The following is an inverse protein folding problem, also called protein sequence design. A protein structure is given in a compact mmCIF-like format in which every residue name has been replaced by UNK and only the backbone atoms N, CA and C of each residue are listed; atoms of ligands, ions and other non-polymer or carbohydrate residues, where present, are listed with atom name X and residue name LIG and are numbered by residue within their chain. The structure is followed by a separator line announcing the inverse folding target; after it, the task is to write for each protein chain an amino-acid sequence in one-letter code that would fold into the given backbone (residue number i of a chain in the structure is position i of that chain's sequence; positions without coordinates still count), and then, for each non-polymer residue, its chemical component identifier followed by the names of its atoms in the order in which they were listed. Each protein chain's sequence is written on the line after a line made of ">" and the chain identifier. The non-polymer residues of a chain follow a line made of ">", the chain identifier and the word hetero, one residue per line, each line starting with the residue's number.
data_IF_909886437651
#
_entry.id   IF_909886437651
#
_cell.length_a   1.000
_cell.length_b   1.000
_cell.length_c   1.000
_cell.angle_alpha   90.00
_cell.angle_beta   90.00
_cell.angle_gamma   90.00
#
_symmetry.space_group_name_H-M   'P 1'
#
loop_
_entity.id
_entity.type
_entity.pdbx_description
1 polymer ?
#
# COMPACT_ATOMS: atom_id res chain seq x y z
N UNK A 1 54.51 -3.67 38.40
CA UNK A 1 55.66 -3.04 37.88
C UNK A 1 56.62 -1.82 38.92
N UNK A 2 58.25 -2.10 39.13
CA UNK A 2 59.22 -1.64 39.36
C UNK A 2 59.09 -0.28 39.68
N UNK A 3 59.29 0.45 40.28
CA UNK A 3 58.81 1.95 40.05
C UNK A 3 59.97 2.39 39.31
N UNK A 4 60.16 3.81 38.67
CA UNK A 4 61.47 4.23 37.69
C UNK A 4 62.36 4.54 38.95
N UNK A 5 63.56 4.15 39.21
CA UNK A 5 64.52 4.92 39.87
C UNK A 5 66.25 4.99 39.26
N UNK A 6 66.03 5.07 38.03
CA UNK A 6 67.05 5.33 36.77
C UNK A 6 67.61 6.21 37.09
N UNK A 7 69.27 6.85 36.97
CA UNK A 7 69.46 7.93 37.08
C UNK A 7 69.67 8.72 38.84
N UNK A 8 70.13 10.32 38.43
CA UNK A 8 69.80 11.20 39.88
C UNK A 8 69.49 11.80 39.89
N UNK A 9 68.84 12.67 41.10
CA UNK A 9 68.02 14.25 40.82
C UNK A 9 68.86 15.14 41.26
N UNK A 10 68.71 16.52 41.06
CA UNK A 10 69.42 17.73 41.55
C UNK A 10 67.90 18.39 41.80
N UNK A 11 67.71 19.21 43.21
CA UNK A 11 66.23 19.38 43.78
C UNK A 11 66.74 20.86 44.68
N UNK A 12 66.41 22.12 44.49
CA UNK A 12 66.93 22.98 45.54
C UNK A 12 65.28 23.31 46.36
N UNK A 13 66.28 23.16 47.71
CA UNK A 13 65.45 23.46 49.27
C UNK A 13 64.30 24.64 48.05
N UNK A 14 62.76 24.25 48.77
CA UNK A 14 61.56 25.35 48.23
C UNK A 14 61.14 25.56 46.42
N UNK A 15 62.27 25.00 45.86
CA UNK A 15 61.92 24.90 44.49
C UNK A 15 60.75 23.75 43.86
N UNK A 16 60.07 24.07 42.83
CA UNK A 16 59.12 22.74 42.23
C UNK A 16 59.93 22.23 41.33
N UNK A 17 61.46 22.49 40.84
CA UNK A 17 61.95 21.85 39.64
C UNK A 17 62.84 20.86 39.30
N UNK A 18 62.79 19.50 39.28
CA UNK A 18 63.56 18.30 39.25
C UNK A 18 64.29 18.35 38.28
N UNK A 19 65.96 18.61 38.07
CA UNK A 19 66.70 18.35 37.38
C UNK A 19 67.31 17.10 37.02
N UNK A 20 67.29 16.04 36.29
CA UNK A 20 67.45 14.49 36.18
C UNK A 20 68.73 14.79 35.43
N UNK A 21 70.03 13.49 35.87
CA UNK A 21 70.68 13.28 35.05
C UNK A 21 70.99 11.88 35.14
N UNK A 22 70.91 11.74 33.44
CA UNK A 22 70.48 10.17 33.64
C UNK A 22 68.92 9.23 33.50
N UNK A 23 68.12 10.28 33.51
CA UNK A 23 66.68 9.95 33.47
C UNK A 23 65.94 10.33 32.44
N UNK A 24 65.07 9.43 32.32
CA UNK A 24 64.03 9.20 30.87
C UNK A 24 62.34 9.45 31.50
N UNK A 25 62.12 10.66 31.96
CA UNK A 25 61.10 11.02 32.81
C UNK A 25 59.53 10.73 31.47
N UNK A 26 59.98 11.21 30.52
CA UNK A 26 58.73 11.62 29.49
C UNK A 26 58.69 10.04 29.21
N UNK A 27 59.61 9.38 29.06
CA UNK A 27 59.31 8.18 29.10
C UNK A 27 58.58 7.03 29.59
N UNK A 28 58.97 7.47 31.02
CA UNK A 28 58.68 6.21 32.49
C UNK A 28 57.62 6.76 33.69
N UNK A 29 56.98 8.57 33.11
CA UNK A 29 55.80 8.83 34.03
C UNK A 29 54.65 9.57 33.36
N UNK A 30 54.03 10.08 34.00
CA UNK A 30 53.10 10.74 33.28
C UNK A 30 52.69 11.94 34.93
N UNK A 31 52.34 13.63 34.42
CA UNK A 31 51.51 14.21 35.09
C UNK A 31 50.36 13.14 35.78
N UNK A 32 50.53 14.00 37.48
CA UNK A 32 49.98 13.17 38.47
C UNK A 32 50.46 11.83 38.88
N UNK A 33 51.42 11.42 38.63
CA UNK A 33 52.85 10.45 39.39
C UNK A 33 53.41 10.98 40.70
N UNK A 34 53.26 10.21 41.16
CA UNK A 34 53.91 10.09 42.78
C UNK A 34 55.79 10.22 42.79
N UNK A 35 56.18 11.40 43.01
CA UNK A 35 57.79 11.47 43.14
C UNK A 35 58.03 11.09 44.84
N UNK A 36 58.64 9.81 44.52
CA UNK A 36 59.16 10.37 46.25
C UNK A 36 61.01 10.93 46.15
N UNK A 37 60.96 12.15 46.97
CA UNK A 37 62.50 12.93 47.03
C UNK A 37 63.36 12.19 47.25
N UNK A 38 64.66 12.77 47.37
CA UNK A 38 65.54 12.22 47.76
C UNK A 38 65.44 12.40 49.60
N UNK A 39 64.44 13.13 49.93
CA UNK A 39 64.20 13.25 51.44
C UNK A 39 63.39 12.22 51.94
N UNK A 40 62.64 11.71 51.03
CA UNK A 40 61.95 10.29 51.36
C UNK A 40 60.27 10.67 51.27
N UNK A 41 60.11 12.15 51.08
CA UNK A 41 58.73 12.41 50.66
C UNK A 41 58.48 12.37 49.58
N UNK A 42 56.81 12.19 49.96
CA UNK A 42 55.87 12.44 48.27
C UNK A 42 55.62 13.87 48.32
N UNK A 43 55.93 13.84 46.61
CA UNK A 43 55.03 14.82 45.67
C UNK A 43 54.27 14.51 45.08
N UNK A 44 53.36 15.10 44.30
CA UNK A 44 52.77 15.17 43.21
C UNK A 44 53.75 15.46 41.69
N UNK A 45 53.81 15.02 40.72
CA UNK A 45 54.13 15.73 39.54
C UNK A 45 53.34 16.63 38.67
N UNK A 46 53.38 17.54 38.86
CA UNK A 46 52.67 18.86 37.94
C UNK A 46 52.96 18.97 36.66
N UNK A 47 54.14 18.84 35.76
CA UNK A 47 54.66 18.60 34.89
C UNK A 47 55.74 18.26 34.37
N UNK A 48 55.90 17.62 33.00
CA UNK A 48 57.21 16.95 32.34
C UNK A 48 57.44 17.88 31.26
N UNK A 49 58.47 18.49 31.74
CA UNK A 49 58.90 19.42 30.16
C UNK A 49 59.95 18.81 29.54
N UNK A 50 61.07 17.78 29.53
CA UNK A 50 61.71 16.67 28.95
C UNK A 50 61.88 15.35 29.79
N UNK A 51 62.55 14.64 29.61
CA UNK A 51 63.55 13.18 29.95
C UNK A 51 64.02 13.53 31.41
N UNK A 52 64.50 14.86 31.27
CA UNK A 52 65.12 15.04 32.24
C UNK A 52 64.94 16.49 33.17
N UNK A 53 63.35 17.06 32.83
CA UNK A 53 62.90 18.01 33.78
C UNK A 53 61.56 17.66 33.78
N UNK A 54 61.27 18.05 35.05
CA UNK A 54 59.57 17.48 35.57
C UNK A 54 59.38 18.42 36.56
N UNK A 55 58.11 19.18 37.19
CA UNK A 55 57.85 19.61 38.18
C UNK A 55 56.98 19.36 38.94
N UNK A 56 56.82 19.43 40.59
CA UNK A 56 56.41 19.09 41.66
C UNK A 56 55.57 19.83 41.92
N UNK A 57 54.59 18.87 42.79
CA UNK A 57 53.75 20.14 43.84
C UNK A 57 53.70 19.27 45.56
N UNK A 58 54.08 19.36 46.22
CA UNK A 58 54.15 21.22 46.94
C UNK A 58 55.74 21.10 46.54
N UNK A 59 56.38 22.62 46.36
CA UNK A 59 58.14 22.70 46.10
C UNK A 59 58.79 21.97 47.57
N UNK A 60 59.35 21.14 46.67
CA UNK A 60 61.44 20.78 47.51
C UNK A 60 61.08 20.79 48.53
N UNK A 61 60.94 19.84 50.04
CA UNK A 61 60.94 20.19 51.34
C UNK A 61 62.20 20.19 51.84
N UNK A 62 62.80 19.21 51.09
CA UNK A 62 64.24 18.47 51.37
C UNK A 62 65.06 19.87 51.73
N UNK A 63 66.53 19.66 51.87
CA UNK A 63 67.69 20.61 51.73
C UNK A 63 68.12 20.42 50.05
N UNK A 64 68.80 21.18 49.69
CA UNK A 64 69.41 21.17 48.20
C UNK A 64 70.36 20.43 48.31
N UNK A 65 69.95 19.26 47.35
CA UNK A 65 70.74 18.04 46.77
C UNK A 65 70.85 18.61 44.86
N UNK A 66 72.19 17.90 44.54
CA UNK A 66 72.87 18.06 43.48
C UNK A 66 72.68 16.44 42.96
N UNK A 67 72.46 15.52 43.54
CA UNK A 67 72.27 14.63 43.03
C UNK A 67 71.82 13.20 44.25
N UNK A 68 70.33 13.11 44.09
CA UNK A 68 69.66 12.41 45.06
C UNK A 68 68.95 11.05 44.32
N UNK A 69 68.95 10.24 45.41
CA UNK A 69 68.12 8.92 44.96
C UNK A 69 66.33 9.48 44.75
N UNK A 70 65.80 8.85 44.05
CA UNK A 70 64.28 8.90 43.97
C UNK A 70 63.51 7.77 43.25
N UNK A 71 62.38 8.27 43.30
CA UNK A 71 61.53 7.21 42.66
C UNK A 71 60.16 7.63 42.27
N UNK A 72 59.67 7.04 41.00
CA UNK A 72 58.67 7.64 40.36
C UNK A 72 57.25 6.37 40.55
N UNK A 73 56.41 6.90 41.36
CA UNK A 73 54.91 5.36 41.66
C UNK A 73 54.27 6.37 40.45
N UNK A 74 54.01 4.93 39.87
CA UNK A 74 52.44 5.84 39.33
C UNK A 74 51.11 5.73 40.03
N UNK A 75 50.37 7.04 39.93
CA UNK A 75 49.50 7.11 40.29
C UNK A 75 48.57 6.72 39.57
N UNK A 76 48.27 5.58 39.47
CA UNK A 76 47.00 5.53 38.31
C UNK A 76 45.60 5.21 39.05
N UNK A 77 45.21 6.50 39.34
CA UNK A 77 43.59 6.93 39.61
C UNK A 77 43.22 6.07 38.48
N UNK A 78 41.89 5.17 38.57
CA UNK A 78 41.01 4.71 37.84
C UNK A 78 41.21 5.37 36.76
N UNK A 79 41.42 4.40 35.52
CA UNK A 79 41.35 5.51 34.04
C UNK A 79 39.69 6.66 33.78
N UNK A 80 39.94 7.43 34.83
CA UNK A 80 38.61 8.07 35.17
C UNK A 80 37.71 8.86 33.99
N UNK A 81 38.39 9.06 32.86
CA UNK A 81 38.27 9.56 31.92
C UNK A 81 37.50 8.47 30.59
N UNK A 82 37.99 7.23 31.17
CA UNK A 82 37.84 6.38 30.26
C UNK A 82 36.31 5.29 31.02
N UNK A 83 35.91 5.62 32.25
CA UNK A 83 35.12 4.85 33.02
C UNK A 83 33.88 6.18 32.50
N UNK A 84 34.48 6.87 32.46
CA UNK A 84 32.95 8.12 32.91
C UNK A 84 32.82 8.31 30.74
N UNK A 85 33.70 8.59 30.08
CA UNK A 85 33.42 7.84 28.38
C UNK A 85 32.50 6.64 28.52
N UNK A 86 32.78 5.83 29.10
CA UNK A 86 31.74 4.33 28.41
C UNK A 86 30.19 4.62 29.03
N UNK A 87 30.24 5.22 30.50
CA UNK A 87 29.15 5.62 31.35
C UNK A 87 28.88 6.55 30.34
N UNK A 88 28.78 7.41 30.08
CA UNK A 88 28.18 8.35 28.75
C UNK A 88 27.59 7.63 27.65
N UNK A 89 28.66 6.64 27.20
CA UNK A 89 27.75 5.77 25.77
C UNK A 89 27.01 5.26 26.59
N UNK A 90 26.85 4.58 27.99
CA UNK A 90 25.63 3.73 28.54
C UNK A 90 24.30 4.25 28.33
N UNK A 91 24.76 5.64 28.69
CA UNK A 91 24.06 7.25 29.01
C UNK A 91 23.01 6.77 28.28
N UNK A 92 23.63 7.81 26.91
CA UNK A 92 23.24 7.93 25.60
C UNK A 92 22.46 6.48 24.59
N UNK A 93 22.85 5.81 24.74
CA UNK A 93 22.86 4.76 23.88
C UNK A 93 22.20 3.49 24.78
N UNK A 94 22.24 3.41 25.83
CA UNK A 94 21.71 2.25 27.09
C UNK A 94 20.71 1.90 26.73
N UNK A 95 19.51 2.79 26.62
CA UNK A 95 18.30 2.47 26.65
C UNK A 95 17.87 2.18 25.03
N UNK A 96 18.64 2.50 23.89
CA UNK A 96 18.46 2.67 22.27
C UNK A 96 18.87 0.85 22.30
N UNK A 97 20.17 0.79 22.77
CA UNK A 97 20.54 -0.76 22.40
C UNK A 97 19.14 -2.11 23.54
N UNK A 98 19.14 -1.46 24.10
CA UNK A 98 18.31 -2.23 24.94
C UNK A 98 17.13 -2.85 24.23
N UNK A 99 16.25 -2.10 23.39
CA UNK A 99 15.32 -2.17 22.38
C UNK A 99 15.84 -3.75 21.72
N UNK A 100 17.19 -3.45 20.88
CA UNK A 100 17.83 -4.63 20.08
C UNK A 100 17.42 -6.10 21.29
N UNK A 101 17.48 -6.04 22.06
CA UNK A 101 17.61 -7.24 23.29
C UNK A 101 18.68 -8.20 22.84
N UNK A 102 18.14 -9.50 22.64
CA UNK A 102 19.28 -11.10 22.59
C UNK A 102 19.40 -11.15 21.16
N UNK A 103 18.45 -10.27 20.32
CA UNK A 103 18.80 -10.55 18.74
C UNK A 103 19.70 -11.17 18.31
N UNK A 104 20.39 -12.14 17.80
CA UNK A 104 21.38 -13.38 17.41
C UNK A 104 21.64 -12.98 15.75
N UNK A 105 19.95 -12.64 15.20
CA UNK A 105 19.90 -12.79 14.01
C UNK A 105 18.75 -11.95 13.40
N UNK A 106 19.33 -11.42 11.98
CA UNK A 106 18.53 -10.21 10.93
C UNK A 106 16.80 -10.84 11.38
N UNK A 107 15.76 -11.54 11.58
CA UNK A 107 14.59 -12.35 11.93
C UNK A 107 14.42 -11.52 13.37
N UNK A 108 14.99 -11.56 14.38
CA UNK A 108 14.82 -11.67 15.82
C UNK A 108 14.97 -10.46 16.14
N UNK A 109 15.94 -9.58 15.16
CA UNK A 109 16.65 -8.65 15.41
C UNK A 109 14.92 -7.26 14.57
N UNK A 110 14.22 -7.99 13.76
CA UNK A 110 12.94 -6.97 13.33
C UNK A 110 11.90 -7.28 14.12
N UNK A 111 12.18 -8.22 14.66
CA UNK A 111 10.90 -8.80 15.58
C UNK A 111 10.98 -7.62 17.02
N UNK A 112 11.99 -7.73 17.40
CA UNK A 112 12.20 -6.84 19.07
C UNK A 112 12.00 -5.06 18.44
N UNK A 113 12.32 -4.65 17.29
CA UNK A 113 12.37 -2.95 16.87
C UNK A 113 10.93 -2.78 16.88
N UNK A 114 10.34 -3.52 16.59
CA UNK A 114 8.72 -3.63 16.01
C UNK A 114 8.49 -2.93 14.93
N UNK A 115 9.40 -2.30 13.79
CA UNK A 115 9.19 -1.61 12.87
C UNK A 115 7.93 -1.53 12.07
N UNK A 116 7.52 -2.92 11.69
CA UNK A 116 5.84 -2.80 11.30
C UNK A 116 5.41 -2.19 12.00
N UNK A 117 5.18 -2.20 12.97
CA UNK A 117 4.01 -1.94 13.68
C UNK A 117 3.78 -0.40 14.69
N UNK A 118 5.09 0.30 14.23
CA UNK A 118 4.84 1.27 14.86
C UNK A 118 4.64 2.14 14.24
N UNK A 119 4.24 2.37 12.93
CA UNK A 119 3.76 3.70 12.34
C UNK A 119 3.20 3.39 10.94
N UNK A 120 3.15 4.66 9.65
CA UNK A 120 3.17 4.08 8.78
C UNK A 120 4.59 3.76 8.04
N UNK A 121 4.54 3.01 7.68
CA UNK A 121 5.61 2.60 6.69
C UNK A 121 5.96 2.81 5.44
N UNK A 122 5.95 4.36 5.38
CA UNK A 122 6.01 5.24 4.12
C UNK A 122 7.33 5.53 3.49
N UNK A 123 8.81 4.56 4.20
CA UNK A 123 9.53 4.21 3.97
C UNK A 123 9.73 2.98 2.92
N UNK A 124 8.73 1.65 3.18
CA UNK A 124 9.17 0.51 2.19
C UNK A 124 8.36 0.85 0.98
N UNK A 125 9.26 0.74 0.11
CA UNK A 125 9.15 1.09 -1.76
C UNK A 125 8.99 -0.13 -2.21
N UNK A 126 9.47 -1.18 -1.37
CA UNK A 126 8.69 -2.72 -1.99
C UNK A 126 8.47 -3.67 -1.51
N UNK A 127 7.83 -4.66 -1.55
CA UNK A 127 7.78 -5.76 -1.01
C UNK A 127 7.99 -7.41 -1.75
N UNK A 128 9.20 -7.77 -2.15
CA UNK A 128 9.19 -8.75 -3.14
C UNK A 128 9.38 -10.21 -2.56
N UNK A 129 8.54 -10.41 -1.58
CA UNK A 129 8.30 -11.68 -0.91
C UNK A 129 6.78 -12.15 -0.95
N UNK A 130 5.86 -11.42 -1.20
CA UNK A 130 4.68 -10.97 -0.97
C UNK A 130 3.99 -12.82 -1.64
N UNK A 131 3.72 -13.72 -0.72
CA UNK A 131 2.71 -14.82 -1.61
C UNK A 131 1.59 -15.33 -1.20
N UNK A 132 1.35 -14.29 0.08
CA UNK A 132 -0.41 -14.45 0.28
C UNK A 132 -1.07 -12.58 0.02
N UNK A 133 -2.22 -12.67 -0.73
CA UNK A 133 -3.06 -12.35 -1.01
C UNK A 133 -3.27 -10.78 -0.18
N UNK A 134 -3.21 -9.46 0.14
CA UNK A 134 -3.55 -8.84 1.24
C UNK A 134 -5.49 -8.94 1.04
N UNK A 135 -5.72 -8.54 2.09
CA UNK A 135 -7.45 -8.18 2.13
C UNK A 135 -7.65 -7.10 1.49
N UNK A 136 -8.99 -6.80 1.06
CA UNK A 136 -9.27 -5.54 0.17
C UNK A 136 -9.18 -4.28 1.62
N UNK A 137 -9.38 -5.06 3.11
CA UNK A 137 -9.34 -3.77 4.12
C UNK A 137 -7.96 -3.38 4.22
N UNK A 138 -6.97 -4.25 4.25
CA UNK A 138 -5.54 -3.86 4.13
C UNK A 138 -5.24 -3.36 2.68
N UNK A 139 -5.67 -2.82 1.97
CA UNK A 139 -5.12 -1.93 0.93
C UNK A 139 -4.90 -2.88 -0.43
N UNK A 140 -4.99 -4.24 -0.63
CA UNK A 140 -4.16 -5.03 -1.28
C UNK A 140 -4.82 -4.95 -2.81
N UNK A 141 -5.49 -4.16 -2.84
CA UNK A 141 -6.70 -3.62 -4.04
C UNK A 141 -6.26 -2.43 -4.95
N UNK A 142 -5.62 -1.65 -3.83
CA UNK A 142 -5.43 0.19 -4.17
C UNK A 142 -6.56 0.77 -3.94
N UNK A 143 -7.51 0.44 -2.62
CA UNK A 143 -8.84 1.06 -2.15
C UNK A 143 -9.26 -0.24 -0.73
N UNK A 144 -9.40 1.22 0.26
CA UNK A 144 -10.06 0.29 1.52
C UNK A 144 -11.61 -0.08 1.52
N UNK A 145 -12.13 0.82 0.87
CA UNK A 145 -13.62 0.83 0.39
C UNK A 145 -14.25 -0.69 -0.75
N UNK A 146 -15.07 -1.13 -0.92
CA UNK A 146 -15.18 -2.32 -2.16
C UNK A 146 -15.21 -0.73 -2.86
N UNK A 147 -15.49 -0.29 -3.07
CA UNK A 147 -16.02 0.90 -4.47
C UNK A 147 -14.59 1.38 -5.13
N UNK A 148 -13.83 1.91 -3.96
CA UNK A 148 -12.23 2.00 -4.11
C UNK A 148 -11.59 0.88 -4.83
N UNK A 149 -11.79 -0.27 -4.56
CA UNK A 149 -11.16 -0.96 -4.72
C UNK A 149 -11.44 -1.89 -5.90
N UNK A 150 -12.81 -1.97 -6.62
CA UNK A 150 -13.34 -2.11 -7.46
C UNK A 150 -12.39 -1.13 -8.78
N UNK A 151 -12.72 0.16 -8.22
CA UNK A 151 -11.80 1.00 -9.45
C UNK A 151 -10.03 0.72 -9.36
N UNK A 152 -9.16 0.67 -8.57
CA UNK A 152 -7.84 -0.03 -8.16
C UNK A 152 -7.45 -1.11 -9.42
N UNK A 153 -8.71 -1.99 -9.20
CA UNK A 153 -8.72 -3.51 -10.10
C UNK A 153 -9.32 -3.16 -11.95
N UNK A 154 -9.75 -1.76 -12.03
CA UNK A 154 -9.96 -1.60 -14.04
C UNK A 154 -11.23 -1.89 -13.83
N UNK A 155 -12.41 -2.61 -12.67
CA UNK A 155 -13.42 -3.06 -12.75
C UNK A 155 -14.34 -1.66 -13.52
N UNK A 156 -15.10 -2.23 -14.35
CA UNK A 156 -16.21 -1.09 -14.46
C UNK A 156 -17.73 -1.41 -14.12
N UNK A 157 -18.57 -0.19 -14.72
CA UNK A 157 -19.82 -0.62 -13.97
C UNK A 157 -20.89 -1.75 -14.03
N UNK A 158 -20.46 -2.45 -15.13
CA UNK A 158 -21.22 -3.98 -15.10
C UNK A 158 -20.70 -4.63 -13.78
N UNK A 159 -19.84 -4.70 -12.98
CA UNK A 159 -19.06 -5.60 -11.62
C UNK A 159 -20.31 -5.21 -10.83
N UNK A 160 -21.44 -4.12 -11.08
CA UNK A 160 -22.08 -3.86 -9.88
C UNK A 160 -23.42 -3.39 -10.06
N UNK A 161 -23.62 -4.06 -11.27
CA UNK A 161 -25.05 -3.67 -11.97
C UNK A 161 -25.71 -5.32 -11.48
N UNK A 162 -26.84 -5.29 -11.35
CA UNK A 162 -27.50 -6.68 -11.31
C UNK A 162 -27.84 -6.74 -12.29
N UNK A 163 -27.58 -8.63 -12.92
CA UNK A 163 -27.60 -9.62 -14.18
C UNK A 163 -29.32 -9.13 -14.63
N UNK A 164 -29.89 -9.32 -13.95
CA UNK A 164 -31.60 -9.57 -13.70
C UNK A 164 -32.19 -8.17 -12.82
N UNK A 165 -33.19 -7.52 -14.05
CA UNK A 165 -33.92 -6.34 -12.68
C UNK A 165 -34.09 -5.51 -13.25
N UNK A 166 -34.42 -4.34 -13.10
CA UNK A 166 -35.36 -3.27 -13.73
C UNK A 166 -34.03 -2.47 -14.95
N UNK A 167 -33.53 -2.27 -16.04
CA UNK A 167 -33.14 -1.84 -16.78
C UNK A 167 -33.23 -0.57 -16.89
N UNK A 168 -32.33 0.48 -16.60
CA UNK A 168 -32.58 1.48 -16.91
C UNK A 168 -32.14 2.38 -17.34
N UNK A 169 -31.58 3.99 -17.78
CA UNK A 169 -30.98 4.65 -18.45
C UNK A 169 -31.21 6.06 -18.18
N UNK A 170 -29.99 6.99 -18.23
CA UNK A 170 -30.14 8.22 -18.00
C UNK A 170 -28.73 9.20 -19.32
N UNK A 171 -29.47 9.49 -19.92
CA UNK A 171 -28.87 10.59 -21.13
C UNK A 171 -27.83 9.49 -21.68
N UNK A 172 -28.77 8.75 -22.42
CA UNK A 172 -28.37 7.26 -23.15
C UNK A 172 -26.98 6.43 -22.36
N UNK A 173 -26.46 6.64 -20.88
CA UNK A 173 -26.32 5.82 -20.05
C UNK A 173 -26.93 4.60 -19.25
N UNK A 174 -26.47 3.75 -19.04
CA UNK A 174 -27.40 2.77 -18.53
C UNK A 174 -26.76 2.85 -16.72
N UNK A 175 -27.40 2.81 -16.01
CA UNK A 175 -27.99 2.79 -14.85
C UNK A 175 -28.23 2.03 -14.15
N UNK A 176 -29.19 0.64 -14.43
CA UNK A 176 -29.91 -0.30 -13.60
C UNK A 176 -29.24 -1.83 -13.92
N UNK A 177 -29.95 -2.29 -14.26
CA UNK A 177 -29.90 -4.25 -14.30
C UNK A 177 -29.18 -4.40 -16.04
N UNK A 178 -28.25 -5.62 -16.12
CA UNK A 178 -28.00 -5.68 -17.74
C UNK A 178 -29.13 -6.04 -18.61
N UNK A 179 -29.96 -7.17 -17.65
CA UNK A 179 -31.29 -7.58 -18.59
C UNK A 179 -32.58 -7.47 -17.65
N UNK A 180 -33.49 -7.26 -18.31
CA UNK A 180 -34.90 -6.79 -17.84
C UNK A 180 -35.76 -7.80 -18.33
N UNK A 181 -36.39 -8.72 -17.49
CA UNK A 181 -37.83 -9.87 -18.51
C UNK A 181 -38.63 -9.36 -18.03
N UNK A 182 -40.16 -9.44 -18.65
CA UNK A 182 -41.15 -9.14 -18.39
C UNK A 182 -42.25 -9.59 -19.51
N UNK A 183 -43.65 -10.01 -18.85
CA UNK A 183 -44.85 -10.34 -19.61
C UNK A 183 -45.98 -9.42 -19.07
N UNK A 184 -47.07 -9.34 -19.82
CA UNK A 184 -48.21 -8.75 -19.91
C UNK A 184 -49.29 -9.61 -20.54
N UNK A 185 -50.36 -8.33 -20.91
CA UNK A 185 -51.34 -9.32 -22.08
C UNK A 185 -50.95 -8.89 -23.29
N UNK A 186 -50.11 -8.16 -23.40
CA UNK A 186 -49.31 -8.10 -24.85
C UNK A 186 -48.76 -8.94 -25.01
N UNK A 187 -47.68 -9.32 -24.58
CA UNK A 187 -47.00 -10.57 -24.93
C UNK A 187 -45.75 -10.38 -23.87
N UNK A 188 -44.37 -11.16 -24.33
CA UNK A 188 -43.28 -11.12 -23.37
C UNK A 188 -42.37 -10.21 -23.87
N UNK A 189 -41.66 -9.62 -23.07
CA UNK A 189 -39.94 -9.35 -23.55
C UNK A 189 -38.68 -9.03 -22.79
N UNK A 190 -37.48 -8.77 -23.14
CA UNK A 190 -36.34 -8.63 -22.67
C UNK A 190 -35.65 -6.98 -23.15
N UNK A 191 -35.50 -6.29 -22.11
CA UNK A 191 -34.63 -4.70 -22.37
C UNK A 191 -33.49 -5.34 -22.24
N UNK A 192 -32.48 -5.24 -22.86
CA UNK A 192 -30.76 -4.77 -22.63
C UNK A 192 -30.47 -3.18 -21.92
N UNK A 193 -29.88 -3.45 -21.22
CA UNK A 193 -28.89 -2.10 -20.75
C UNK A 193 -28.15 -1.86 -21.49
N UNK A 194 -27.97 -1.98 -23.40
CA UNK A 194 -27.57 -1.19 -24.23
C UNK A 194 -28.49 -0.27 -25.23
N UNK A 195 -29.81 -0.11 -24.95
CA UNK A 195 -31.32 -0.16 -25.19
C UNK A 195 -31.56 -0.93 -26.11
N UNK A 196 -31.36 -1.59 -26.63
CA UNK A 196 -32.37 -3.02 -27.68
C UNK A 196 -33.03 -3.77 -26.59
N UNK A 197 -34.56 -4.05 -27.30
CA UNK A 197 -35.25 -4.53 -26.42
C UNK A 197 -35.89 -6.03 -27.45
N UNK A 198 -36.00 -6.85 -27.30
CA UNK A 198 -36.52 -7.85 -27.58
C UNK A 198 -37.88 -8.26 -27.29
N UNK A 199 -39.17 -8.29 -27.89
CA UNK A 199 -40.51 -8.57 -27.34
C UNK A 199 -41.47 -9.62 -28.27
N UNK A 200 -41.92 -10.74 -28.23
CA UNK A 200 -43.08 -11.59 -28.19
C UNK A 200 -44.02 -11.25 -28.15
N UNK A 201 -45.27 -11.11 -29.27
CA UNK A 201 -46.30 -11.13 -28.90
C UNK A 201 -47.18 -12.14 -29.81
N UNK A 202 -48.40 -12.08 -30.08
CA UNK A 202 -49.72 -12.52 -30.59
C UNK A 202 -50.59 -11.31 -31.36
N UNK A 203 -50.91 -11.76 -32.60
CA UNK A 203 -52.36 -10.97 -33.50
C UNK A 203 -52.78 -12.15 -33.48
N UNK A 204 -53.94 -11.43 -33.86
CA UNK A 204 -55.36 -12.32 -34.39
C UNK A 204 -56.05 -11.19 -35.47
N UNK A 205 -55.99 -12.32 -36.93
CA UNK A 205 -57.34 -11.81 -38.40
C UNK A 205 -58.20 -12.45 -38.52
N UNK A 206 -59.29 -12.10 -38.49
CA UNK A 206 -59.91 -12.31 -39.02
C UNK A 206 -61.14 -12.27 -40.67
N UNK A 207 -60.03 -11.25 -41.18
CA UNK A 207 -60.37 -10.59 -42.47
C UNK A 207 -58.81 -10.89 -43.47
N UNK A 208 -59.59 -11.37 -44.76
CA UNK A 208 -58.79 -11.75 -45.88
C UNK A 208 -59.24 -11.27 -47.56
N UNK A 209 -58.36 -10.70 -48.32
CA UNK A 209 -58.66 -10.32 -49.65
C UNK A 209 -57.99 -10.99 -50.28
N UNK A 210 -58.30 -11.62 -51.50
CA UNK A 210 -57.18 -11.80 -52.36
C UNK A 210 -56.62 -10.84 -53.36
N UNK A 211 -55.32 -11.01 -53.33
CA UNK A 211 -54.13 -9.72 -54.21
C UNK A 211 -53.30 -10.48 -54.78
N UNK A 212 -53.31 -10.74 -55.90
CA UNK A 212 -52.41 -10.99 -56.54
C UNK A 212 -51.47 -12.67 -56.99
N UNK A 213 -52.48 -13.33 -55.74
CA UNK A 213 -52.03 -15.12 -56.08
C UNK A 213 -51.93 -14.99 -54.69
N UNK A 214 -51.64 -14.16 -53.68
CA UNK A 214 -51.73 -13.58 -52.13
C UNK A 214 -53.45 -13.82 -51.76
N UNK A 215 -52.94 -13.99 -50.17
CA UNK A 215 -54.61 -13.24 -49.48
C UNK A 215 -53.88 -12.45 -48.48
N UNK A 216 -54.44 -11.23 -48.45
CA UNK A 216 -53.61 -10.69 -47.34
C UNK A 216 -54.80 -9.93 -46.67
N UNK A 217 -54.33 -9.50 -44.95
CA UNK A 217 -55.16 -9.48 -43.60
C UNK A 217 -55.57 -7.61 -43.86
N UNK A 218 -56.70 -7.25 -43.02
CA UNK A 218 -56.40 -6.18 -42.75
C UNK A 218 -55.52 -5.65 -42.32
N UNK A 219 -55.52 -4.04 -42.20
CA UNK A 219 -54.14 -3.94 -40.90
C UNK A 219 -54.51 -4.41 -39.47
N UNK A 220 -53.49 -4.47 -38.82
CA UNK A 220 -53.74 -5.13 -37.49
C UNK A 220 -53.00 -4.29 -36.35
N UNK A 221 -53.69 -4.05 -35.57
CA UNK A 221 -52.83 -3.00 -34.09
C UNK A 221 -52.33 -4.42 -33.77
N UNK A 222 -51.22 -4.39 -33.18
CA UNK A 222 -50.48 -5.05 -32.31
C UNK A 222 -49.79 -4.15 -31.48
N UNK A 223 -50.32 -4.41 -29.91
CA UNK A 223 -49.91 -3.59 -28.82
C UNK A 223 -48.88 -4.13 -28.27
N UNK A 224 -47.89 -3.37 -28.16
CA UNK A 224 -46.37 -4.18 -27.53
C UNK A 224 -46.18 -4.42 -25.75
N UNK A 225 -45.25 -4.82 -25.69
CA UNK A 225 -45.59 -5.19 -24.16
C UNK A 225 -44.98 -4.39 -23.54
N UNK A 226 -44.00 -3.26 -24.52
CA UNK A 226 -42.51 -2.42 -24.13
C UNK A 226 -43.00 -1.38 -25.31
N UNK A 227 -42.43 0.15 -24.55
CA UNK A 227 -42.29 0.78 -25.80
C UNK A 227 -41.21 0.81 -26.44
N UNK A 228 -41.35 0.74 -27.86
CA UNK A 228 -40.03 1.23 -28.39
C UNK A 228 -39.94 2.12 -29.28
N UNK A 229 -38.95 2.77 -29.44
CA UNK A 229 -38.66 4.25 -30.29
C UNK A 229 -39.42 3.83 -31.90
N UNK A 230 -39.82 4.96 -31.93
CA UNK A 230 -40.11 4.77 -33.27
C UNK A 230 -39.70 4.46 -34.77
N UNK A 231 -39.79 3.80 -35.75
CA UNK A 231 -38.83 3.12 -36.47
C UNK A 231 -37.62 2.83 -36.26
N UNK A 232 -37.36 2.36 -34.58
CA UNK A 232 -36.26 1.26 -34.12
C UNK A 232 -36.66 0.30 -34.35
N UNK A 233 -37.62 -0.34 -34.85
CA UNK A 233 -37.98 -1.70 -34.85
C UNK A 233 -38.12 -2.71 -36.20
N UNK A 234 -37.48 -3.63 -35.74
CA UNK A 234 -37.72 -4.48 -37.25
C UNK A 234 -38.56 -5.63 -36.54
N UNK A 235 -39.02 -6.63 -37.13
CA UNK A 235 -40.15 -7.60 -37.16
C UNK A 235 -40.20 -8.71 -37.96
N UNK A 236 -40.58 -9.99 -37.00
CA UNK A 236 -40.75 -11.10 -37.92
C UNK A 236 -41.81 -11.34 -37.67
N UNK A 237 -42.55 -12.51 -38.41
CA UNK A 237 -43.59 -13.58 -37.80
C UNK A 237 -43.98 -14.69 -38.89
N UNK A 238 -44.64 -15.12 -38.01
CA UNK A 238 -45.27 -16.69 -38.12
C UNK A 238 -46.86 -17.02 -38.14
N UNK A 239 -47.70 -17.37 -38.80
CA UNK A 239 -48.87 -17.97 -38.04
C UNK A 239 -48.63 -19.30 -37.99
N UNK A 240 -49.44 -20.17 -37.53
CA UNK A 240 -49.40 -21.74 -37.02
C UNK A 240 -48.80 -22.73 -37.72
N UNK A 241 -49.55 -22.30 -39.10
CA UNK A 241 -49.40 -22.87 -40.26
C UNK A 241 -47.92 -22.73 -40.84
N UNK A 242 -47.16 -22.12 -40.69
CA UNK A 242 -45.80 -21.29 -41.05
C UNK A 242 -46.39 -21.05 -43.01
N UNK A 243 -47.50 -20.61 -43.10
CA UNK A 243 -47.75 -20.09 -44.58
C UNK A 243 -47.97 -18.87 -44.58
N UNK A 244 -48.06 -18.17 -43.54
CA UNK A 244 -47.78 -16.80 -43.45
C UNK A 244 -46.13 -16.21 -43.89
N UNK A 245 -46.15 -14.60 -44.80
CA UNK A 245 -44.89 -13.90 -44.53
C UNK A 245 -45.68 -12.58 -43.99
N UNK A 246 -44.76 -12.00 -43.10
CA UNK A 246 -45.77 -10.81 -42.63
C UNK A 246 -44.49 -9.70 -43.21
N UNK A 247 -45.35 -8.90 -44.02
CA UNK A 247 -44.60 -7.48 -44.10
C UNK A 247 -44.96 -6.19 -43.49
N UNK A 248 -44.49 -4.93 -43.12
CA UNK A 248 -44.51 -4.58 -41.99
C UNK A 248 -45.21 -3.39 -42.54
N UNK A 249 -45.73 -2.77 -41.11
CA UNK A 249 -46.44 -1.50 -40.97
C UNK A 249 -45.36 -0.46 -40.51
N UNK A 250 -46.81 0.79 -39.50
CA UNK A 250 -45.50 1.93 -39.17
C UNK A 250 -45.66 1.40 -37.25
N UNK A 251 -44.08 1.67 -37.33
CA UNK A 251 -43.55 1.27 -35.34
C UNK A 251 -44.32 2.81 -35.15
N UNK A 252 -45.01 2.25 -33.85
CA UNK A 252 -45.65 3.74 -32.47
C UNK A 252 -45.09 3.44 -31.41
N UNK A 253 -44.87 4.29 -30.81
CA UNK A 253 -45.18 4.87 -29.38
C UNK A 253 -45.99 3.16 -28.43
N UNK A 254 -45.49 2.47 -27.82
CA UNK A 254 -46.27 0.94 -27.73
C UNK A 254 -47.60 0.20 -28.68
N UNK A 255 -47.21 0.22 -29.92
CA UNK A 255 -48.20 -0.32 -30.97
C UNK A 255 -47.35 -0.33 -32.36
N UNK A 256 -47.76 -1.58 -32.97
CA UNK A 256 -47.21 -1.66 -34.15
C UNK A 256 -48.55 -1.71 -35.35
N UNK A 257 -48.51 -1.43 -36.70
CA UNK A 257 -49.74 -1.75 -37.45
C UNK A 257 -49.09 -2.77 -38.59
N UNK A 258 -49.58 -4.06 -37.86
CA UNK A 258 -48.79 -4.80 -39.04
C UNK A 258 -50.24 -5.15 -40.44
N UNK A 259 -49.70 -6.05 -41.48
CA UNK A 259 -50.19 -6.89 -42.49
C UNK A 259 -49.42 -7.97 -42.28
N UNK A 260 -50.83 -9.01 -42.75
CA UNK A 260 -50.17 -10.49 -42.82
C UNK A 260 -50.46 -11.13 -44.33
N UNK A 261 -49.43 -11.76 -45.02
CA UNK A 261 -49.45 -12.25 -46.58
C UNK A 261 -49.79 -13.73 -46.41
N UNK A 262 -50.84 -14.44 -46.96
CA UNK A 262 -50.53 -15.47 -46.66
C UNK A 262 -50.18 -16.45 -48.47
N UNK A 263 -49.95 -17.50 -48.59
CA UNK A 263 -49.67 -18.44 -49.83
C UNK A 263 -50.97 -19.27 -50.45
N UNK A 264 -51.99 -19.31 -49.48
CA UNK A 264 -53.09 -19.85 -49.30
C UNK A 264 -54.19 -19.20 -49.21
N UNK A 265 -55.38 -19.64 -49.48
CA UNK A 265 -56.48 -19.31 -48.55
C UNK A 265 -56.73 -19.75 -47.25
N UNK A 266 -57.13 -19.12 -46.59
CA UNK A 266 -57.11 -19.25 -45.00
C UNK A 266 -58.40 -20.06 -45.14
N UNK A 267 -57.95 -21.35 -44.99
CA UNK A 267 -59.62 -21.82 -44.82
C UNK A 267 -60.18 -22.16 -43.85
N UNK A 268 -59.88 -21.25 -42.91
CA UNK A 268 -60.11 -20.70 -41.08
C UNK A 268 -60.55 -19.60 -40.85
N UNK A 269 -61.87 -18.82 -40.19
CA UNK A 269 -62.11 -17.56 -39.69
C UNK A 269 -61.42 -17.01 -39.41
N UNK A 270 -60.05 -17.54 -38.02
CA UNK A 270 -59.39 -16.70 -37.75
C UNK A 270 -58.09 -17.33 -37.79
N UNK A 271 -56.79 -16.37 -38.47
CA UNK A 271 -55.50 -16.82 -38.16
C UNK A 271 -54.56 -16.00 -36.89
N UNK A 272 -54.04 -16.59 -36.35
CA UNK A 272 -53.58 -16.51 -34.96
C UNK A 272 -51.59 -16.33 -35.66
N UNK A 273 -51.28 -14.83 -34.75
CA UNK A 273 -49.15 -14.63 -35.87
C UNK A 273 -48.96 -14.57 -34.83
N UNK A 274 -47.86 -15.15 -34.52
CA UNK A 274 -46.60 -14.97 -33.65
C UNK A 274 -45.90 -13.94 -34.45
N UNK A 275 -45.51 -12.77 -33.31
CA UNK A 275 -44.89 -11.78 -33.56
C UNK A 275 -43.27 -11.75 -32.55
N UNK A 276 -42.32 -11.90 -33.34
CA UNK A 276 -41.25 -11.38 -32.75
C UNK A 276 -40.83 -9.63 -33.06
N UNK A 277 -40.46 -8.84 -32.59
CA UNK A 277 -40.36 -7.62 -32.55
C UNK A 277 -38.92 -7.54 -31.73
N UNK A 278 -37.73 -6.34 -32.75
CA UNK A 278 -36.46 -6.09 -31.91
C UNK A 278 -36.04 -4.85 -32.31
N UNK A 279 -35.85 -4.04 -31.11
CA UNK A 279 -35.84 -2.67 -31.34
C UNK A 279 -34.91 -1.96 -30.53
N UNK A 280 -35.12 -0.40 -30.34
CA UNK A 280 -34.64 0.37 -29.40
C UNK A 280 -36.04 0.52 -28.18
N UNK A 281 -35.73 0.32 -26.69
CA UNK A 281 -36.83 1.38 -25.94
C UNK A 281 -35.80 2.47 -25.13
N UNK A 282 -35.08 2.97 -25.35
CA UNK A 282 -34.31 4.02 -25.41
C UNK A 282 -32.96 4.84 -26.45
#
# INVERSE_FOLDING_TARGET
>A
MPWYREGKVAIAAGQTTVTGTGTNFAANSRVGDALQGPDGRWYEVTNIASGTVLSIYPAYQGATIAAGTYGLAPMQGYVKEAADRLRQIVEQFGSTLAVLGVATTAPKLRENIGAAARGANSDITSLTGMTTALSVAQGGTGGSTQATARAGLGLKAAATADIVGTVSQSGGVPTGAIFEKGSNANGRYVKYADGSATAEMTVTTTSFSPVAGLHVSNDMSAPTPITFIAGSAVLSGNDALNNSFLVAGRVEPNNISVKAYFTSSPGVPVRTINIVVQGRWY
#
